data_IF_355330855504
#
_entry.id   IF_355330855504
#
_cell.length_a   1.000
_cell.length_b   1.000
_cell.length_c   1.000
_cell.angle_alpha   90.00
_cell.angle_beta   90.00
_cell.angle_gamma   90.00
#
_symmetry.space_group_name_H-M   'P 1'
#
loop_
_entity.id
_entity.type
_entity.pdbx_description
1 polymer ?
#
# COMPACT_ATOMS: atom_id res chain seq x y z
N UNK A 1 -35.40 37.07 75.51
CA UNK A 1 -34.61 37.92 75.02
C UNK A 1 -34.15 37.95 73.97
N UNK A 2 -33.95 38.84 73.14
CA UNK A 2 -33.63 38.96 71.33
C UNK A 2 -31.94 38.42 71.50
N UNK A 3 -31.49 38.14 70.80
CA UNK A 3 -29.67 38.59 69.74
C UNK A 3 -30.64 38.08 68.32
N UNK A 4 -30.81 39.19 67.20
CA UNK A 4 -30.60 39.20 65.58
C UNK A 4 -29.30 38.47 65.27
N UNK A 5 -28.75 37.48 64.31
CA UNK A 5 -27.58 37.52 63.67
C UNK A 5 -27.80 37.65 62.21
N UNK A 6 -27.51 38.46 61.86
CA UNK A 6 -27.04 38.72 60.03
C UNK A 6 -26.10 38.28 59.89
N UNK A 7 -25.32 37.64 59.15
CA UNK A 7 -24.52 37.36 58.55
C UNK A 7 -24.59 37.01 56.87
N UNK A 8 -24.64 38.21 56.11
CA UNK A 8 -24.51 38.28 54.59
C UNK A 8 -24.18 36.75 53.84
N UNK A 9 -24.47 36.88 53.32
CA UNK A 9 -24.19 35.85 51.94
C UNK A 9 -23.61 36.77 50.81
N UNK A 10 -21.94 36.29 50.56
CA UNK A 10 -21.37 36.74 49.68
C UNK A 10 -21.43 36.00 48.42
N UNK A 11 -22.39 36.39 47.25
CA UNK A 11 -22.41 35.77 45.52
C UNK A 11 -21.54 36.23 44.92
N UNK A 12 -20.35 35.05 44.88
CA UNK A 12 -19.12 34.95 44.16
C UNK A 12 -19.87 35.10 42.48
N UNK A 13 -19.98 36.37 41.93
CA UNK A 13 -19.53 36.21 40.42
C UNK A 13 -18.61 35.29 39.96
N UNK A 14 -18.90 34.50 39.37
CA UNK A 14 -18.23 33.83 38.07
C UNK A 14 -18.31 34.53 36.65
N UNK A 15 -17.31 34.92 36.32
CA UNK A 15 -17.27 35.14 35.09
C UNK A 15 -17.37 34.02 34.01
N UNK A 16 -18.75 33.87 33.50
CA UNK A 16 -18.69 33.10 32.53
C UNK A 16 -17.66 33.47 31.37
N UNK A 17 -16.31 32.51 30.89
CA UNK A 17 -15.71 32.60 30.17
C UNK A 17 -16.12 31.84 28.63
N UNK A 18 -16.88 32.71 28.38
CA UNK A 18 -17.62 31.56 26.73
C UNK A 18 -16.10 31.83 25.83
N UNK A 19 -15.71 30.34 25.74
CA UNK A 19 -14.84 29.59 25.15
C UNK A 19 -15.62 29.36 23.44
N UNK A 20 -15.06 30.64 22.59
CA UNK A 20 -15.81 30.80 21.67
C UNK A 20 -14.53 29.49 20.95
N UNK A 21 -15.41 28.16 20.44
CA UNK A 21 -14.73 27.09 19.89
C UNK A 21 -14.08 27.16 18.38
N UNK A 22 -13.08 28.24 17.77
CA UNK A 22 -13.13 28.04 16.56
C UNK A 22 -13.26 27.19 16.07
N UNK A 23 -14.26 26.41 15.12
CA UNK A 23 -14.31 25.53 13.97
C UNK A 23 -13.24 25.11 13.55
N UNK A 24 -11.88 25.67 13.35
CA UNK A 24 -10.66 25.27 12.18
C UNK A 24 -10.40 24.42 12.40
N UNK A 25 -10.25 23.22 11.42
CA UNK A 25 -9.60 22.19 11.18
C UNK A 25 -10.00 20.62 11.82
N UNK A 26 -10.99 19.73 11.60
CA UNK A 26 -11.39 19.05 11.13
C UNK A 26 -12.03 18.27 9.93
N UNK A 27 -10.32 18.32 9.51
CA UNK A 27 -10.47 17.57 8.22
C UNK A 27 -11.68 16.11 8.71
N UNK A 28 -13.03 15.67 7.85
CA UNK A 28 -13.08 14.70 7.30
C UNK A 28 -12.38 14.33 7.12
N UNK A 29 -11.68 13.19 7.48
CA UNK A 29 -10.00 12.26 7.50
C UNK A 29 -10.71 11.83 6.07
N UNK A 30 -10.24 12.02 4.93
CA UNK A 30 -10.02 11.53 4.02
C UNK A 30 -9.81 9.89 4.05
N UNK A 31 -10.89 9.36 3.59
CA UNK A 31 -10.58 7.84 4.26
C UNK A 31 -10.07 8.03 2.77
N UNK A 32 -9.02 8.00 1.98
CA UNK A 32 -8.10 7.98 1.09
C UNK A 32 -7.31 6.44 1.80
N UNK A 33 -7.95 5.40 1.57
CA UNK A 33 -6.96 4.19 1.12
C UNK A 33 -5.56 4.26 0.61
N UNK A 34 -5.13 4.94 1.81
CA UNK A 34 -3.23 5.23 0.87
C UNK A 34 -2.80 3.80 0.44
N UNK A 35 -2.57 3.78 -0.96
CA UNK A 35 -1.72 2.79 -0.79
C UNK A 35 -0.43 2.30 -0.57
N UNK A 36 0.11 1.23 0.08
CA UNK A 36 1.27 1.03 0.61
C UNK A 36 2.02 0.68 -0.16
N UNK A 37 3.70 1.25 -0.13
CA UNK A 37 4.38 0.44 -1.64
C UNK A 37 5.35 -0.41 -0.20
N UNK A 38 5.45 -1.72 -0.47
CA UNK A 38 6.27 -2.77 0.16
C UNK A 38 7.39 -3.05 -0.67
N UNK A 39 8.34 -2.93 0.09
CA UNK A 39 9.49 -3.84 -0.55
C UNK A 39 9.76 -4.84 0.37
N UNK A 40 9.87 -5.96 -0.45
CA UNK A 40 10.39 -7.50 -0.04
C UNK A 40 11.85 -7.09 1.17
N UNK A 41 12.02 -8.11 2.01
CA UNK A 41 12.99 -8.26 2.65
C UNK A 41 14.13 -8.65 1.80
N UNK A 42 15.29 -8.41 1.81
CA UNK A 42 16.31 -9.27 1.47
C UNK A 42 16.82 -10.32 1.22
N UNK A 43 16.37 -10.93 2.63
CA UNK A 43 16.39 -12.51 2.83
C UNK A 43 15.03 -13.67 2.65
N UNK A 44 14.37 -12.90 1.47
CA UNK A 44 12.82 -13.59 0.91
C UNK A 44 14.14 -14.21 -0.14
N UNK A 45 14.42 -13.74 -0.72
CA UNK A 45 15.62 -14.14 -2.19
C UNK A 45 14.75 -14.07 -3.43
N UNK A 46 13.56 -13.17 -3.38
CA UNK A 46 13.06 -12.31 -4.69
C UNK A 46 13.20 -11.32 -4.85
N UNK A 47 14.17 -11.77 -5.67
CA UNK A 47 14.59 -10.20 -6.79
C UNK A 47 14.30 -10.06 -7.96
N UNK A 48 13.68 -9.13 -8.63
CA UNK A 48 13.76 -8.55 -9.74
C UNK A 48 14.83 -8.99 -11.06
N UNK A 49 14.68 -8.36 -12.31
CA UNK A 49 15.82 -8.57 -12.86
C UNK A 49 17.41 -7.79 -12.89
N UNK A 50 16.43 -6.69 -12.45
CA UNK A 50 17.85 -5.97 -12.04
C UNK A 50 19.13 -6.32 -10.58
N UNK A 51 18.06 -7.14 -10.03
CA UNK A 51 19.17 -7.98 -8.68
C UNK A 51 18.22 -7.31 -7.40
N UNK A 52 17.39 -6.31 -7.61
CA UNK A 52 16.85 -5.69 -6.59
C UNK A 52 16.13 -6.34 -5.88
N UNK A 53 15.84 -6.08 -4.70
CA UNK A 53 14.38 -6.75 -3.62
C UNK A 53 13.10 -6.30 -4.49
N UNK A 54 12.02 -7.54 -5.19
CA UNK A 54 10.88 -6.93 -5.40
C UNK A 54 10.04 -6.90 -4.31
N UNK A 55 8.46 -6.30 -4.47
CA UNK A 55 7.45 -5.77 -3.63
C UNK A 55 6.33 -5.77 -4.46
N UNK A 56 5.72 -4.98 -3.41
CA UNK A 56 4.04 -5.20 -3.83
C UNK A 56 3.49 -3.57 -3.19
N UNK A 57 1.98 -3.61 -4.33
CA UNK A 57 1.27 -2.34 -3.35
C UNK A 57 0.08 -2.94 -2.56
N UNK A 58 0.28 -2.59 -1.28
CA UNK A 58 -1.27 -2.79 -0.41
C UNK A 58 -2.08 -1.85 -0.33
N UNK A 59 -3.31 -1.89 -0.84
CA UNK A 59 -4.48 -0.71 -0.55
C UNK A 59 -5.48 -1.72 0.57
N UNK A 60 -5.29 -1.24 1.81
CA UNK A 60 -6.22 -2.04 2.34
C UNK A 60 -8.25 -1.51 2.28
N UNK A 61 -8.56 -2.45 2.69
CA UNK A 61 -10.19 -2.08 2.42
C UNK A 61 -10.52 -0.81 3.30
N UNK A 62 -11.53 -0.04 3.22
CA UNK A 62 -11.92 0.83 3.94
C UNK A 62 -12.16 -0.01 5.44
N UNK A 63 -12.26 0.85 6.59
CA UNK A 63 -12.57 0.04 8.03
C UNK A 63 -13.60 -0.17 8.34
N UNK A 64 -14.69 0.40 7.84
CA UNK A 64 -16.34 -0.43 7.89
C UNK A 64 -16.59 -1.23 6.87
N UNK A 65 -15.99 -1.33 5.58
CA UNK A 65 -15.91 -2.48 4.88
C UNK A 65 -16.39 -3.75 5.01
N UNK A 66 -17.96 -4.36 4.38
CA UNK A 66 -18.08 -5.94 5.21
C UNK A 66 -17.21 -6.74 4.64
N UNK A 67 -16.83 -6.47 3.43
CA UNK A 67 -15.24 -7.41 2.44
C UNK A 67 -13.76 -7.10 3.36
N UNK A 68 -13.78 -6.85 4.47
CA UNK A 68 -12.43 -5.82 4.91
C UNK A 68 -11.75 -7.55 5.06
N UNK A 69 -11.96 -8.61 5.30
CA UNK A 69 -11.23 -9.70 5.49
C UNK A 69 -11.19 -10.39 4.09
N UNK A 70 -11.24 -9.67 2.96
CA UNK A 70 -11.47 -10.48 1.81
C UNK A 70 -9.87 -9.93 1.15
N UNK A 71 -9.87 -10.41 0.06
CA UNK A 71 -8.31 -10.01 -0.83
C UNK A 71 -8.41 -10.48 -1.88
N UNK A 72 -7.98 -9.70 -3.01
CA UNK A 72 -7.43 -9.73 -3.94
C UNK A 72 -6.16 -9.59 -4.50
N UNK A 73 -5.93 -10.90 -4.83
CA UNK A 73 -4.33 -10.56 -5.39
C UNK A 73 -4.07 -10.24 -7.21
N UNK A 74 -3.45 -9.29 -7.75
CA UNK A 74 -3.28 -8.94 -8.51
C UNK A 74 -1.88 -9.04 -9.34
N UNK A 75 -1.17 -10.23 -10.20
CA UNK A 75 -0.45 -10.01 -11.00
C UNK A 75 -0.68 -9.18 -12.51
N UNK A 76 0.83 -8.35 -12.27
CA UNK A 76 0.44 -6.78 -12.98
C UNK A 76 1.16 -8.14 -14.56
N UNK A 77 0.62 -7.77 -15.78
CA UNK A 77 0.87 -8.65 -17.14
C UNK A 77 2.60 -7.38 -17.55
N UNK A 78 3.09 -8.25 -19.33
CA UNK A 78 3.96 -6.97 -19.54
C UNK A 78 4.86 -8.03 -20.69
N UNK A 79 4.78 -9.05 -21.03
CA UNK A 79 5.03 -10.20 -22.01
C UNK A 79 6.24 -10.70 -21.06
N UNK A 80 7.11 -11.47 -22.15
CA UNK A 80 8.37 -11.85 -21.35
C UNK A 80 9.74 -12.05 -22.15
N UNK A 81 10.93 -11.47 -21.14
CA UNK A 81 12.04 -11.30 -22.40
C UNK A 81 12.55 -12.32 -23.04
N UNK A 82 13.23 -12.34 -24.01
CA UNK A 82 13.06 -13.33 -25.28
C UNK A 82 14.53 -13.70 -25.43
N UNK A 83 15.67 -12.85 -25.29
CA UNK A 83 17.01 -13.49 -25.50
C UNK A 83 17.40 -12.32 -23.98
N UNK A 84 19.16 -12.99 -23.77
CA UNK A 84 19.96 -12.38 -22.78
C UNK A 84 19.88 -11.04 -23.29
N UNK A 85 20.21 -10.49 -24.06
CA UNK A 85 20.22 -8.70 -24.48
C UNK A 85 18.60 -8.28 -24.07
N UNK A 86 17.65 -8.71 -24.38
CA UNK A 86 16.39 -8.30 -24.24
C UNK A 86 16.07 -8.44 -22.63
N UNK A 87 16.34 -9.23 -22.06
CA UNK A 87 16.37 -9.25 -20.05
C UNK A 87 17.18 -8.55 -19.53
N UNK A 88 18.89 -8.57 -20.22
CA UNK A 88 19.35 -6.63 -19.55
C UNK A 88 18.93 -5.88 -20.18
N UNK A 89 18.11 -5.21 -21.09
CA UNK A 89 17.57 -4.23 -21.41
C UNK A 89 16.49 -3.83 -20.74
N UNK A 90 15.76 -4.83 -20.80
CA UNK A 90 14.42 -4.86 -19.53
C UNK A 90 15.06 -4.76 -18.08
N UNK A 91 16.13 -5.36 -17.75
CA UNK A 91 16.55 -5.07 -16.28
C UNK A 91 16.16 -3.62 -16.20
N UNK A 92 16.77 -2.60 -16.77
CA UNK A 92 16.22 -1.40 -16.85
C UNK A 92 15.38 -0.68 -16.41
N UNK A 93 14.47 -1.14 -16.77
CA UNK A 93 12.96 -0.61 -16.83
C UNK A 93 12.23 -1.17 -15.44
N UNK A 94 10.73 -0.01 -15.49
CA UNK A 94 9.82 -0.53 -14.64
C UNK A 94 9.41 -2.27 -14.75
N UNK A 95 9.07 -2.69 -15.97
CA UNK A 95 9.27 -3.93 -15.67
C UNK A 95 10.25 -4.98 -15.59
N UNK A 96 11.36 -4.68 -15.26
CA UNK A 96 12.74 -5.20 -14.78
C UNK A 96 13.07 -4.92 -13.42
N UNK A 97 12.13 -3.94 -12.86
CA UNK A 97 12.74 -2.92 -11.32
C UNK A 97 11.46 -2.89 -11.00
N UNK A 98 11.33 -3.33 -9.51
CA UNK A 98 10.41 -2.58 -8.51
C UNK A 98 10.67 -0.90 -7.96
N UNK A 99 12.15 -0.93 -7.91
CA UNK A 99 12.41 0.34 -7.54
C UNK A 99 12.38 1.75 -8.42
N UNK A 100 11.65 0.96 -9.78
CA UNK A 100 11.65 2.20 -11.18
C UNK A 100 9.80 1.94 -11.24
N UNK A 101 9.64 1.31 -10.48
CA UNK A 101 7.80 0.90 -10.63
C UNK A 101 7.31 1.43 -9.81
N UNK A 102 7.52 2.74 -9.98
CA UNK A 102 6.69 3.54 -8.32
C UNK A 102 5.34 3.54 -8.37
N UNK A 103 4.73 3.43 -9.43
CA UNK A 103 3.46 3.80 -9.20
C UNK A 103 2.12 2.20 -9.23
N UNK A 104 1.12 2.27 -7.87
CA UNK A 104 0.32 1.60 -8.38
C UNK A 104 -0.31 1.72 -9.59
N UNK A 105 -0.42 0.82 -10.39
CA UNK A 105 -1.10 0.54 -11.45
C UNK A 105 -2.76 0.51 -11.50
N UNK A 106 -3.29 1.47 -12.04
CA UNK A 106 -4.79 1.07 -11.89
C UNK A 106 -5.31 -0.01 -12.86
N UNK A 107 -6.91 -1.04 -12.29
CA UNK A 107 -6.76 -1.99 -12.93
C UNK A 107 -8.77 -1.82 -12.49
N UNK A 108 -9.41 -2.08 -14.17
CA UNK A 108 -10.50 -1.66 -13.96
C UNK A 108 -11.28 -2.64 -13.05
N UNK A 109 -11.12 -3.54 -12.89
CA UNK A 109 -11.61 -5.47 -12.40
C UNK A 109 -11.65 -4.65 -10.62
N UNK A 110 -10.40 -3.90 -10.39
CA UNK A 110 -10.35 -3.92 -9.20
C UNK A 110 -10.48 -2.58 -8.54
N UNK A 111 -10.55 -1.10 -9.52
CA UNK A 111 -10.69 0.12 -9.07
C UNK A 111 -12.31 0.91 -9.39
N UNK A 112 -12.92 -0.43 -10.18
CA UNK A 112 -14.40 0.91 -10.39
C UNK A 112 -15.37 -0.22 -9.24
N UNK A 113 -16.08 1.03 -9.04
CA UNK A 113 -17.09 0.95 -8.13
C UNK A 113 -18.04 -0.42 -7.85
N UNK A 114 -18.63 -0.39 -9.35
CA UNK A 114 -18.97 -1.47 -10.01
C UNK A 114 -18.65 -3.13 -9.43
N UNK A 115 -17.55 -3.10 -9.11
CA UNK A 115 -16.43 -4.30 -9.03
C UNK A 115 -16.93 -5.46 -7.92
N UNK A 116 -16.95 -6.61 -8.10
CA UNK A 116 -17.42 -7.28 -6.70
C UNK A 116 -15.74 -7.14 -5.71
N UNK A 117 -15.10 -6.83 -6.58
CA UNK A 117 -13.27 -6.54 -5.76
C UNK A 117 -13.24 -4.87 -5.24
N UNK A 118 -14.22 -4.15 -5.50
CA UNK A 118 -13.82 -2.69 -5.19
C UNK A 118 -13.52 -2.36 -3.73
N UNK A 119 -14.08 -3.13 -3.12
CA UNK A 119 -14.20 -3.29 -1.45
C UNK A 119 -13.29 -4.07 -0.46
N UNK A 120 -12.53 -4.71 -1.21
CA UNK A 120 -11.89 -5.91 -0.66
C UNK A 120 -10.32 -5.04 -0.96
N UNK A 121 -9.58 -5.84 0.18
CA UNK A 121 -8.31 -5.46 0.14
C UNK A 121 -7.19 -6.02 -0.71
N UNK A 122 -6.44 -4.91 -1.83
CA UNK A 122 -6.07 -5.56 -3.07
C UNK A 122 -4.54 -5.60 -2.79
N UNK A 123 -3.66 -6.26 -2.92
CA UNK A 123 -2.36 -6.66 -3.47
C UNK A 123 -2.06 -6.45 -4.75
N UNK A 124 -1.41 -5.45 -5.04
CA UNK A 124 -1.05 -5.68 -6.52
C UNK A 124 0.51 -5.87 -6.58
N UNK A 125 1.29 -6.70 -7.29
CA UNK A 125 2.04 -7.36 -7.15
C UNK A 125 3.08 -6.82 -8.78
N UNK A 126 3.91 -5.57 -8.50
CA UNK A 126 4.34 -5.15 -9.94
C UNK A 126 5.06 -6.39 -10.68
N UNK A 127 5.00 -6.41 -11.92
CA UNK A 127 5.77 -7.51 -13.24
C UNK A 127 7.16 -6.93 -13.08
N UNK A 128 8.29 -7.81 -12.43
CA UNK A 128 9.74 -7.63 -12.80
C UNK A 128 10.52 -8.41 -12.95
N UNK A 129 9.66 -9.57 -13.45
CA UNK A 129 11.14 -10.74 -13.21
C UNK A 129 11.08 -11.20 -14.98
N UNK A 130 10.24 -11.12 -16.03
CA UNK A 130 10.82 -11.11 -17.07
C UNK A 130 10.23 -12.76 -17.48
N UNK A 131 9.81 -13.49 -16.97
CA UNK A 131 9.17 -14.67 -16.74
C UNK A 131 8.07 -15.49 -16.97
N UNK A 132 6.68 -14.46 -16.68
CA UNK A 132 5.58 -14.83 -16.55
C UNK A 132 5.50 -15.45 -15.41
N UNK A 133 6.27 -14.96 -14.09
CA UNK A 133 6.05 -15.61 -13.24
C UNK A 133 6.11 -17.47 -12.93
N UNK A 134 7.29 -17.47 -13.58
CA UNK A 134 7.57 -19.54 -13.15
C UNK A 134 8.70 -19.37 -13.07
N UNK A 135 9.54 -18.36 -12.68
CA UNK A 135 11.15 -18.49 -12.28
C UNK A 135 11.30 -18.42 -10.88
N UNK A 136 12.63 -19.24 -10.91
CA UNK A 136 13.10 -19.68 -9.28
C UNK A 136 14.33 -19.67 -9.21
N UNK A 137 15.25 -18.79 -10.45
CA UNK A 137 16.48 -19.03 -10.60
C UNK A 137 16.99 -17.86 -9.84
N UNK A 138 17.93 -17.72 -9.38
CA UNK A 138 18.42 -16.45 -9.00
C UNK A 138 19.76 -16.04 -9.48
N UNK A 139 20.09 -16.46 -10.46
CA UNK A 139 21.29 -16.19 -10.96
C UNK A 139 21.34 -17.31 -12.15
N UNK A 140 20.44 -17.23 -13.92
CA UNK A 140 20.40 -17.62 -14.52
C UNK A 140 21.74 -17.36 -15.65
N UNK A 141 22.60 -18.84 -15.55
CA UNK A 141 23.69 -19.13 -16.57
C UNK A 141 23.31 -18.65 -17.90
N UNK A 142 22.08 -19.25 -18.20
CA UNK A 142 21.61 -17.96 -19.90
C UNK A 142 20.86 -17.07 -20.15
N UNK A 143 21.34 -16.20 -18.93
CA UNK A 143 20.38 -14.78 -18.99
C UNK A 143 21.54 -13.66 -18.56
N UNK A 144 22.77 -13.88 -19.12
CA UNK A 144 23.11 -13.06 -18.06
C UNK A 144 23.57 -12.66 -16.67
N UNK A 145 23.41 -14.01 -15.84
CA UNK A 145 23.29 -14.39 -14.67
C UNK A 145 22.38 -13.13 -13.94
N UNK A 146 21.74 -12.67 -14.70
CA UNK A 146 20.25 -12.07 -14.07
C UNK A 146 19.46 -12.83 -13.12
N UNK A 147 18.23 -12.43 -12.15
CA UNK A 147 17.52 -13.05 -11.97
C UNK A 147 16.11 -13.49 -12.15
N UNK A 148 15.54 -14.30 -12.22
CA UNK A 148 14.34 -14.83 -13.37
C UNK A 148 13.57 -15.72 -11.77
N UNK A 149 12.88 -14.72 -11.27
CA UNK A 149 12.33 -15.28 -10.14
C UNK A 149 10.69 -14.93 -10.09
N UNK A 150 10.08 -14.58 -10.91
CA UNK A 150 8.64 -14.56 -10.85
C UNK A 150 8.14 -15.92 -9.87
N UNK A 151 8.30 -16.65 -9.74
CA UNK A 151 7.38 -17.30 -8.85
C UNK A 151 8.26 -17.41 -7.40
N UNK A 152 9.35 -17.16 -7.26
CA UNK A 152 9.78 -16.87 -6.21
C UNK A 152 8.94 -15.41 -5.53
N UNK A 153 9.13 -14.41 -6.04
CA UNK A 153 8.27 -13.11 -5.76
C UNK A 153 6.75 -13.14 -5.59
N UNK A 154 6.05 -14.07 -5.71
CA UNK A 154 4.31 -14.45 -5.75
C UNK A 154 4.51 -15.94 -4.54
N UNK A 155 5.47 -15.98 -3.69
CA UNK A 155 5.55 -16.79 -3.04
C UNK A 155 6.12 -15.86 -1.66
N UNK A 156 6.78 -14.81 -2.08
CA UNK A 156 6.92 -14.20 -0.94
C UNK A 156 6.45 -13.17 -0.41
N UNK A 157 5.46 -12.60 -1.16
CA UNK A 157 3.91 -12.09 -0.70
C UNK A 157 2.71 -12.43 -0.06
#
# INVERSE_FOLDING_TARGET
MQHRWFFTVAILLHAATTTTTTNTGGAFADASSSVQRITLPETSSALCLDGNPAGFFLEKAAGESKDRDKFIVFLQGGGLCRSQADCVARSRTALGSFRRNTSPYRVQLLDDEGSPFYAFNKVRIPYCSGDVWRGTVKRSSNWAKLPIMGHSIVMAV
#
